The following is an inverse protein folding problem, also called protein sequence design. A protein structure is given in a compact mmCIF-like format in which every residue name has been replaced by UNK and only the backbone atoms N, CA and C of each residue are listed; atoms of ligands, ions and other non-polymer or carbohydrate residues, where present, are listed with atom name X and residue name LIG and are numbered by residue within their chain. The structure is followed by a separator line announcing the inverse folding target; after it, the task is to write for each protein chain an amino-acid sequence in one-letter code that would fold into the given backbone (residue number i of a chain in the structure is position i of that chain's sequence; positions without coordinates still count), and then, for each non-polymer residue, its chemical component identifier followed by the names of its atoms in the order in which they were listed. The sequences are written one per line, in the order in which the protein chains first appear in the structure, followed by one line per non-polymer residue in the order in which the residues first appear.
data_IF_391792389721
#
_entry.id   IF_391792389721
#
_cell.length_a   1.000
_cell.length_b   1.000
_cell.length_c   1.000
_cell.angle_alpha   90.00
_cell.angle_beta   90.00
_cell.angle_gamma   90.00
#
_symmetry.space_group_name_H-M   'P 1'
#
loop_
_entity.id
_entity.type
_entity.pdbx_description
1 polymer ?
#
# COMPACT_ATOMS: atom_id res chain seq x y z
N UNK A 1 19.85 31.86 6.26
CA UNK A 1 19.00 30.49 5.55
C UNK A 1 17.84 30.33 5.42
N UNK A 2 16.85 30.37 4.56
CA UNK A 2 15.32 30.28 4.33
C UNK A 2 15.40 28.46 4.13
N UNK A 3 14.59 28.25 5.40
CA UNK A 3 13.50 27.05 5.31
C UNK A 3 12.26 27.10 4.97
N UNK A 4 12.15 25.53 3.80
CA UNK A 4 10.93 25.80 2.94
C UNK A 4 10.06 24.62 3.50
N UNK A 5 10.96 23.46 3.51
CA UNK A 5 9.54 22.26 4.47
C UNK A 5 10.81 21.57 5.70
N UNK A 6 10.04 21.44 6.68
CA UNK A 6 10.34 20.32 7.78
C UNK A 6 9.69 18.74 7.36
N UNK A 7 10.21 17.81 7.07
CA UNK A 7 9.50 16.89 6.49
C UNK A 7 10.42 15.32 7.64
N UNK A 8 9.01 14.80 8.18
CA UNK A 8 9.44 13.47 8.71
C UNK A 8 8.52 12.42 8.15
N UNK A 9 8.71 11.26 8.55
CA UNK A 9 8.08 9.86 8.13
C UNK A 9 7.34 9.04 9.49
N UNK A 10 6.36 9.35 9.21
CA UNK A 10 5.09 8.77 10.56
C UNK A 10 5.57 9.43 11.93
N UNK A 11 5.44 9.05 13.00
CA UNK A 11 5.74 9.30 14.06
C UNK A 11 7.47 9.96 14.34
N UNK A 12 7.78 9.00 14.56
CA UNK A 12 9.24 8.53 14.78
C UNK A 12 10.69 8.23 13.86
N UNK A 13 10.11 9.13 12.78
CA UNK A 13 10.90 9.08 11.47
C UNK A 13 12.01 10.13 11.88
N UNK A 14 13.35 10.21 10.78
CA UNK A 14 14.29 11.70 11.14
C UNK A 14 13.90 12.53 10.57
N UNK A 15 14.34 13.58 11.27
CA UNK A 15 13.34 15.27 10.37
C UNK A 15 14.49 15.27 9.87
N UNK A 16 13.72 16.26 8.62
CA UNK A 16 15.03 16.59 7.53
C UNK A 16 14.01 17.94 7.07
N UNK A 17 14.89 19.06 6.97
CA UNK A 17 15.41 20.26 6.12
C UNK A 17 15.07 20.45 5.02
N UNK A 18 14.71 21.23 4.27
CA UNK A 18 14.53 21.31 2.88
C UNK A 18 14.99 23.12 2.88
N UNK A 19 16.24 23.19 2.70
CA UNK A 19 16.55 25.23 2.95
C UNK A 19 17.34 25.63 1.64
N UNK A 20 17.34 26.71 1.21
CA UNK A 20 18.22 27.09 0.83
C UNK A 20 18.90 28.21 1.49
N UNK A 21 20.33 28.20 1.53
CA UNK A 21 21.62 29.01 1.97
C UNK A 21 21.21 30.05 1.04
N UNK A 22 22.24 31.65 1.89
CA UNK A 22 21.85 32.66 1.42
C UNK A 22 22.87 33.15 0.18
N UNK A 23 23.85 32.11 0.15
CA UNK A 23 24.23 32.04 -0.93
C UNK A 23 24.04 31.23 -2.03
N UNK A 24 23.16 30.67 -2.43
CA UNK A 24 22.69 29.60 -3.29
C UNK A 24 20.94 30.10 -3.07
N UNK A 25 20.82 30.02 -4.89
CA UNK A 25 18.95 29.98 -5.22
C UNK A 25 18.92 28.50 -4.82
N UNK A 26 19.44 27.25 -4.81
CA UNK A 26 19.23 25.96 -5.21
C UNK A 26 18.80 25.33 -3.49
N UNK A 27 17.90 24.34 -3.49
CA UNK A 27 16.94 24.19 -2.55
C UNK A 27 18.19 22.83 -1.91
N UNK A 28 18.29 22.69 -0.83
CA UNK A 28 19.29 21.96 -0.40
C UNK A 28 18.39 21.08 1.27
N UNK A 29 18.94 19.52 0.62
CA UNK A 29 18.03 18.95 1.64
C UNK A 29 19.60 18.20 3.00
N UNK A 30 18.88 18.92 3.84
CA UNK A 30 19.26 18.98 5.22
C UNK A 30 19.26 18.14 6.27
N UNK A 31 19.55 16.80 7.36
CA UNK A 31 18.91 16.22 7.90
C UNK A 31 19.05 17.04 9.46
N UNK A 32 18.15 16.90 10.37
CA UNK A 32 18.23 18.19 11.56
C UNK A 32 19.14 16.87 12.60
N UNK A 33 20.37 17.56 12.74
CA UNK A 33 20.85 17.24 13.86
C UNK A 33 20.08 17.63 15.04
N UNK A 34 18.97 16.84 15.57
CA UNK A 34 19.00 16.44 16.52
C UNK A 34 20.26 15.62 16.85
N UNK A 35 20.09 16.25 18.82
CA UNK A 35 21.32 15.27 19.47
C UNK A 35 21.44 13.72 18.70
N UNK A 36 22.83 13.82 18.23
CA UNK A 36 23.09 12.94 17.56
C UNK A 36 23.04 11.27 18.62
N UNK A 37 21.96 10.62 18.95
CA UNK A 37 22.05 9.81 20.10
C UNK A 37 23.47 9.19 20.26
N UNK A 38 24.27 9.07 21.43
CA UNK A 38 25.77 8.86 21.16
C UNK A 38 25.93 7.64 20.29
N UNK A 39 26.50 8.18 19.27
CA UNK A 39 26.50 6.59 18.59
C UNK A 39 27.70 6.04 18.64
N UNK A 40 28.59 5.89 19.67
CA UNK A 40 29.03 4.76 19.81
C UNK A 40 28.50 3.54 18.87
N UNK A 41 28.81 3.27 17.75
CA UNK A 41 28.36 2.62 17.03
C UNK A 41 28.71 1.05 17.38
N UNK A 42 28.21 0.51 18.72
CA UNK A 42 28.24 -1.06 18.93
C UNK A 42 27.31 -0.95 17.89
N UNK A 43 27.58 -1.82 17.17
CA UNK A 43 26.44 -2.47 16.46
C UNK A 43 25.58 -3.21 17.08
N UNK A 44 24.13 -2.67 17.96
CA UNK A 44 23.52 -2.99 18.67
C UNK A 44 22.58 -4.29 17.71
N UNK A 45 23.21 -5.24 18.30
CA UNK A 45 22.33 -6.65 18.16
C UNK A 45 20.62 -6.32 18.30
N UNK A 46 20.60 -5.61 18.92
CA UNK A 46 19.29 -5.33 19.16
C UNK A 46 18.61 -4.77 17.91
N UNK A 47 19.45 -3.53 17.76
CA UNK A 47 18.45 -3.00 15.97
C UNK A 47 18.79 -3.77 14.76
N UNK A 48 19.94 -4.93 14.83
CA UNK A 48 20.09 -5.45 13.71
C UNK A 48 19.13 -6.67 14.03
N UNK A 49 18.50 -6.86 14.88
CA UNK A 49 17.46 -8.04 14.81
C UNK A 49 16.33 -7.78 14.45
N UNK A 50 16.03 -6.33 15.16
CA UNK A 50 14.99 -5.71 14.96
C UNK A 50 14.39 -5.24 13.75
N UNK A 51 15.50 -4.98 13.18
CA UNK A 51 15.51 -4.49 10.97
C UNK A 51 15.35 -5.77 10.36
N UNK A 52 15.78 -6.88 11.03
CA UNK A 52 15.53 -8.11 10.34
C UNK A 52 14.73 -9.46 10.67
N UNK A 53 13.91 -9.01 11.84
CA UNK A 53 12.69 -10.36 12.05
C UNK A 53 11.86 -8.87 12.70
N UNK A 54 11.66 -7.84 12.53
CA UNK A 54 10.77 -7.22 12.93
C UNK A 54 9.51 -6.26 11.78
N UNK A 55 8.67 -5.67 12.01
CA UNK A 55 8.01 -4.95 10.75
C UNK A 55 8.96 -3.61 10.92
N UNK A 56 8.23 -2.91 9.63
CA UNK A 56 8.74 -1.47 9.62
C UNK A 56 7.80 -0.65 11.48
N UNK A 57 8.34 0.19 11.76
CA UNK A 57 7.75 1.51 12.35
C UNK A 57 7.64 0.13 14.11
N UNK A 58 7.78 -1.09 14.00
CA UNK A 58 8.31 -1.87 15.38
C UNK A 58 8.24 -1.33 16.46
N UNK A 59 7.57 -0.90 18.03
CA UNK A 59 6.33 -1.67 18.48
C UNK A 59 5.02 -0.88 17.70
N UNK A 60 5.31 0.93 17.60
CA UNK A 60 3.96 1.15 17.20
C UNK A 60 3.03 1.39 15.97
N UNK A 61 3.40 0.20 15.07
CA UNK A 61 3.19 -0.45 14.18
C UNK A 61 2.35 -1.45 14.26
N UNK A 62 2.27 -2.38 15.02
CA UNK A 62 1.75 -3.48 15.25
C UNK A 62 1.12 -3.22 16.66
N UNK A 63 0.02 -4.09 16.99
CA UNK A 63 -0.68 -4.39 18.19
C UNK A 63 0.16 -5.51 19.22
N UNK A 64 -0.55 -4.85 20.62
CA UNK A 64 0.36 -5.75 21.49
C UNK A 64 0.68 -7.04 21.53
N UNK A 65 -0.39 -8.00 21.18
CA UNK A 65 -0.26 -9.86 20.58
C UNK A 65 0.96 -9.95 19.84
N UNK A 66 1.37 -9.38 18.35
CA UNK A 66 2.47 -9.43 18.35
C UNK A 66 3.50 -10.30 18.07
N UNK A 67 3.83 -10.34 19.48
CA UNK A 67 5.23 -10.90 20.22
C UNK A 67 4.97 -12.22 20.45
N UNK A 68 3.54 -12.87 21.00
CA UNK A 68 2.93 -13.65 21.25
C UNK A 68 2.56 -14.63 20.05
N UNK A 69 2.29 -14.01 19.24
CA UNK A 69 1.90 -14.44 17.86
C UNK A 69 3.42 -15.27 17.15
N UNK A 70 4.57 -14.06 16.94
CA UNK A 70 5.82 -14.23 16.34
C UNK A 70 6.48 -15.68 17.12
N UNK A 71 6.40 -15.63 18.58
CA UNK A 71 7.26 -16.55 19.19
C UNK A 71 6.23 -17.95 18.54
N UNK A 72 5.28 -18.16 18.45
CA UNK A 72 4.44 -19.67 18.17
C UNK A 72 4.65 -19.67 16.51
N UNK A 73 4.49 -18.82 15.59
CA UNK A 73 4.91 -19.07 14.26
C UNK A 73 6.34 -19.25 14.05
N UNK A 74 7.40 -19.42 14.85
CA UNK A 74 8.77 -19.38 15.21
C UNK A 74 8.75 -21.02 15.01
N UNK A 75 7.75 -21.17 16.27
CA UNK A 75 8.02 -22.79 16.47
C UNK A 75 7.33 -23.43 15.55
N UNK A 76 6.02 -23.11 15.06
CA UNK A 76 4.95 -24.02 14.58
C UNK A 76 6.10 -24.35 13.24
N UNK A 77 7.14 -23.10 12.26
CA UNK A 77 8.18 -23.29 11.10
C UNK A 77 8.89 -24.22 11.29
N UNK A 78 9.93 -24.42 12.45
CA UNK A 78 10.81 -25.42 13.06
C UNK A 78 10.59 -26.81 12.75
N UNK A 79 8.84 -26.99 13.88
CA UNK A 79 8.11 -28.34 13.73
C UNK A 79 7.93 -28.49 12.15
N UNK A 80 7.80 -27.65 11.12
CA UNK A 80 7.25 -27.96 10.24
C UNK A 80 8.43 -28.66 9.17
N UNK A 81 9.50 -27.98 9.33
CA UNK A 81 11.14 -28.19 8.78
C UNK A 81 11.48 -30.01 9.20
N UNK A 82 11.50 -30.14 10.60
CA UNK A 82 11.89 -31.56 10.79
C UNK A 82 10.99 -32.72 10.05
N UNK A 83 9.58 -32.23 10.40
CA UNK A 83 9.02 -33.07 9.77
C UNK A 83 8.88 -33.47 8.06
N UNK A 84 9.23 -32.10 7.40
CA UNK A 84 9.57 -32.79 5.86
C UNK A 84 10.74 -33.00 5.89
N UNK A 85 11.44 -33.16 6.36
CA UNK A 85 13.07 -33.66 6.10
C UNK A 85 12.48 -35.31 6.82
N UNK A 86 12.46 -35.47 8.08
CA UNK A 86 11.83 -36.68 8.05
C UNK A 86 11.61 -37.37 6.89
N UNK A 87 10.08 -36.54 6.43
CA UNK A 87 9.47 -37.62 5.29
C UNK A 87 10.30 -37.62 4.35
N UNK A 88 11.46 -37.08 4.03
CA UNK A 88 12.05 -37.20 2.99
C UNK A 88 13.00 -38.08 2.91
N UNK A 89 13.85 -38.46 4.07
CA UNK A 89 14.52 -39.47 4.59
C UNK A 89 13.94 -40.91 4.59
N UNK A 90 12.44 -41.07 4.90
CA UNK A 90 11.81 -42.46 4.92
C UNK A 90 11.46 -42.65 3.52
N UNK A 91 11.24 -41.70 2.35
CA UNK A 91 10.72 -42.15 1.09
C UNK A 91 12.19 -42.47 0.78
N UNK A 92 13.46 -41.77 0.74
CA UNK A 92 14.92 -41.70 0.26
C UNK A 92 15.24 -43.13 0.29
N UNK A 93 14.89 -44.02 1.88
CA UNK A 93 14.97 -45.38 2.41
C UNK A 93 14.13 -46.51 1.76
N UNK A 94 12.94 -46.28 1.56
CA UNK A 94 11.99 -46.81 0.90
C UNK A 94 12.25 -47.25 -0.70
N UNK A 95 12.78 -46.02 -1.25
CA UNK A 95 13.50 -46.92 -2.74
C UNK A 95 14.85 -47.35 -2.88
N UNK A 96 15.56 -47.93 -1.86
CA UNK A 96 16.44 -48.78 -1.75
C UNK A 96 17.63 -48.21 -1.50
N UNK A 97 17.77 -46.84 -1.49
CA UNK A 97 19.02 -46.58 -1.20
C UNK A 97 19.83 -46.85 0.30
N UNK A 98 21.00 -47.50 -0.03
CA UNK A 98 21.70 -47.92 0.76
C UNK A 98 21.54 -49.70 0.98
N UNK A 99 21.67 -50.74 0.39
CA UNK A 99 21.24 -51.90 0.66
C UNK A 99 22.81 -53.12 -0.11
N UNK A 100 22.87 -54.10 0.38
CA UNK A 100 24.36 -54.38 -0.02
C UNK A 100 24.09 -56.09 -1.04
N UNK A 101 22.13 -56.19 -0.88
CA UNK A 101 21.93 -57.88 -1.03
C UNK A 101 20.75 -57.85 -2.23
N UNK A 102 21.26 -57.06 -3.00
CA UNK A 102 19.74 -56.88 -3.93
C UNK A 102 20.23 -57.86 -5.06
N UNK A 103 19.61 -59.25 -5.34
CA UNK A 103 19.59 -59.96 -6.44
C UNK A 103 19.24 -59.67 -7.40
N UNK A 104 20.21 -59.79 -8.84
CA UNK A 104 19.71 -59.14 -10.13
C UNK A 104 17.82 -59.78 -10.55
N UNK A 105 17.78 -61.20 -10.40
CA UNK A 105 16.36 -61.24 -11.10
C UNK A 105 14.85 -61.34 -10.37
N UNK A 106 15.24 -61.23 -8.73
CA UNK A 106 14.68 -60.74 -7.59
C UNK A 106 14.45 -59.28 -7.96
N UNK A 107 15.49 -58.75 -8.35
CA UNK A 107 15.23 -56.99 -8.54
C UNK A 107 14.30 -56.65 -10.12
N UNK A 108 14.69 -57.89 -11.04
CA UNK A 108 13.98 -57.48 -12.16
C UNK A 108 12.60 -57.42 -12.11
N UNK A 109 11.93 -58.68 -11.29
CA UNK A 109 10.68 -58.68 -11.03
C UNK A 109 10.08 -58.16 -10.22
N UNK A 110 10.78 -57.29 -9.27
CA UNK A 110 10.29 -55.99 -8.35
C UNK A 110 10.32 -55.06 -8.82
N UNK A 111 11.34 -54.54 -9.52
CA UNK A 111 11.20 -53.57 -10.57
C UNK A 111 9.99 -53.46 -11.97
N UNK A 112 9.80 -54.80 -12.41
CA UNK A 112 8.60 -54.77 -13.18
C UNK A 112 7.24 -54.60 -12.03
N UNK A 113 7.18 -55.22 -11.19
CA UNK A 113 5.79 -55.24 -10.36
C UNK A 113 6.05 -53.56 -10.04
N UNK A 114 7.13 -52.87 -9.06
CA UNK A 114 7.15 -51.83 -8.90
C UNK A 114 6.53 -50.72 -9.76
N UNK A 115 7.16 -51.04 -11.02
CA UNK A 115 7.02 -50.13 -11.89
C UNK A 115 5.60 -49.92 -12.79
N UNK A 116 5.16 -51.14 -12.60
CA UNK A 116 3.59 -51.77 -13.30
C UNK A 116 2.84 -51.03 -11.74
N UNK A 117 2.73 -51.64 -10.92
CA UNK A 117 2.16 -50.58 -9.28
C UNK A 117 2.17 -49.16 -9.58
N UNK A 118 3.24 -48.83 -9.98
CA UNK A 118 3.49 -46.98 -9.94
C UNK A 118 2.89 -46.74 -11.27
N UNK A 119 3.01 -47.18 -12.06
CA UNK A 119 1.92 -46.69 -13.51
C UNK A 119 0.88 -46.72 -13.07
N UNK A 120 0.02 -47.87 -12.68
CA UNK A 120 -1.44 -48.10 -12.47
C UNK A 120 -1.97 -46.82 -10.95
N UNK A 121 -1.07 -46.94 -10.20
CA UNK A 121 -0.50 -45.86 -9.14
C UNK A 121 -0.80 -44.11 -9.30
N UNK A 122 0.07 -43.76 -10.57
CA UNK A 122 0.27 -43.09 -11.78
C UNK A 122 -0.84 -42.69 -12.12
N UNK A 123 -1.87 -43.41 -12.84
CA UNK A 123 -3.07 -43.17 -13.78
C UNK A 123 -4.12 -42.77 -12.81
N UNK A 124 -4.28 -43.70 -11.29
CA UNK A 124 -5.21 -43.65 -10.63
C UNK A 124 -4.95 -42.42 -9.73
N UNK A 125 -3.94 -42.14 -9.47
CA UNK A 125 -3.18 -40.69 -9.05
C UNK A 125 -3.20 -39.46 -9.83
N UNK A 126 -3.19 -39.36 -11.13
CA UNK A 126 -3.42 -38.87 -12.20
C UNK A 126 -4.74 -38.39 -12.18
N UNK A 127 -5.44 -39.43 -12.09
CA UNK A 127 -6.94 -39.29 -12.07
C UNK A 127 -7.63 -38.93 -10.85
N UNK A 128 -7.30 -39.45 -9.70
CA UNK A 128 -7.45 -38.29 -8.57
C UNK A 128 -6.85 -37.08 -8.11
N UNK A 129 -5.82 -36.88 -8.83
CA UNK A 129 -5.49 -35.53 -8.63
C UNK A 129 -5.89 -34.53 -9.62
N UNK A 130 -6.56 -35.21 -10.73
CA UNK A 130 -7.54 -33.99 -11.64
C UNK A 130 -8.73 -33.88 -11.32
N UNK A 131 -9.76 -35.23 -10.30
CA UNK A 131 -10.54 -34.81 -9.59
C UNK A 131 -10.44 -34.10 -8.32
N UNK A 132 -9.10 -33.66 -7.81
CA UNK A 132 -8.62 -33.19 -6.77
C UNK A 132 -8.79 -31.83 -7.16
N UNK A 133 -7.81 -31.65 -8.22
CA UNK A 133 -7.49 -30.25 -8.88
C UNK A 133 -8.76 -29.71 -9.50
N UNK A 134 -9.21 -30.74 -10.08
CA UNK A 134 -10.61 -29.64 -10.37
C UNK A 134 -12.02 -29.28 -9.62
N UNK A 135 -12.11 -30.32 -8.07
CA UNK A 135 -12.48 -30.06 -6.86
C UNK A 135 -12.06 -28.62 -6.23
N UNK A 136 -11.05 -28.28 -6.59
CA UNK A 136 -9.98 -27.59 -5.65
C UNK A 136 -10.29 -26.01 -6.36
N UNK A 137 -9.95 -26.41 -7.73
CA UNK A 137 -10.57 -25.39 -8.34
C UNK A 137 -12.02 -24.65 -8.48
N UNK A 138 -12.75 -25.34 -8.46
CA UNK A 138 -14.04 -25.17 -8.22
C UNK A 138 -14.72 -24.44 -7.04
N UNK A 139 -14.08 -24.86 -5.59
CA UNK A 139 -13.94 -24.38 -4.36
C UNK A 139 -12.88 -22.99 -4.23
N UNK A 140 -12.41 -23.03 -5.60
CA UNK A 140 -11.41 -21.63 -5.15
C UNK A 140 -12.31 -20.79 -5.74
N UNK A 141 -13.25 -20.79 -7.30
CA UNK A 141 -13.92 -20.28 -7.63
C UNK A 141 -15.18 -19.94 -7.01
N UNK A 142 -15.86 -20.83 -6.38
CA UNK A 142 -16.90 -20.82 -5.69
C UNK A 142 -16.46 -19.54 -4.10
N UNK A 143 -15.60 -19.81 -3.80
CA UNK A 143 -14.91 -19.22 -2.07
C UNK A 143 -14.42 -17.48 -3.04
N UNK A 144 -14.06 -17.26 -4.54
CA UNK A 144 -13.93 -15.77 -5.21
C UNK A 144 -15.08 -15.23 -5.39
N UNK A 145 -15.84 -15.96 -5.56
CA UNK A 145 -17.90 -15.85 -5.98
C UNK A 145 -18.23 -15.41 -5.06
N UNK A 146 -18.26 -16.17 -3.75
CA UNK A 146 -19.08 -15.55 -2.48
C UNK A 146 -18.27 -14.62 -1.79
N UNK A 147 -16.81 -14.26 -1.43
CA UNK A 147 -15.93 -12.89 -1.49
C UNK A 147 -16.10 -11.68 -2.13
N UNK A 148 -16.44 -11.68 -3.59
CA UNK A 148 -17.00 -11.10 -4.52
C UNK A 148 -18.78 -10.64 -3.61
N UNK A 149 -19.50 -11.47 -3.86
CA UNK A 149 -21.27 -11.36 -3.64
C UNK A 149 -20.91 -10.78 -1.54
N UNK A 150 -19.70 -10.99 -0.75
CA UNK A 150 -19.69 -10.48 0.58
C UNK A 150 -19.23 -9.09 0.91
N UNK A 151 -18.57 -8.91 -0.03
CA UNK A 151 -17.78 -7.74 -0.42
C UNK A 151 -19.24 -6.55 -0.81
N UNK A 152 -19.39 -6.90 -1.78
CA UNK A 152 -20.85 -6.15 -2.60
C UNK A 152 -21.98 -5.88 -1.90
N UNK A 153 -22.26 -7.12 -0.63
CA UNK A 153 -23.01 -6.99 0.01
C UNK A 153 -23.49 -5.88 1.40
N UNK A 154 -21.95 -5.11 1.97
CA UNK A 154 -21.45 -4.32 2.96
C UNK A 154 -21.46 -2.67 2.19
N UNK A 155 -22.86 -1.63 2.23
CA UNK A 155 -22.36 -0.87 2.17
C UNK A 155 -21.16 -0.13 2.99
N UNK A 156 -20.47 0.46 2.63
CA UNK A 156 -19.32 1.20 3.18
C UNK A 156 -19.67 2.89 2.83
N UNK A 157 -19.44 3.68 3.73
CA UNK A 157 -19.97 5.04 3.80
C UNK A 157 -18.79 5.83 3.63
N UNK A 158 -17.39 5.52 3.66
CA UNK A 158 -16.33 5.61 3.78
C UNK A 158 -15.35 5.45 1.97
N UNK A 159 -14.76 6.55 1.80
CA UNK A 159 -14.25 6.45 0.70
C UNK A 159 -12.92 5.82 0.32
N UNK A 160 -12.81 4.93 -0.64
CA UNK A 160 -11.79 4.28 -1.05
C UNK A 160 -12.05 5.14 -2.43
N UNK A 161 -10.46 4.64 -3.09
CA UNK A 161 -10.19 5.27 -4.62
C UNK A 161 -11.37 5.04 -5.45
N UNK A 162 -11.91 3.83 -5.69
CA UNK A 162 -12.87 3.35 -6.43
C UNK A 162 -13.84 4.31 -6.21
N UNK A 163 -14.73 4.17 -5.22
CA UNK A 163 -15.59 5.02 -4.67
C UNK A 163 -15.95 6.35 -4.83
N UNK A 164 -14.57 6.74 -4.63
CA UNK A 164 -14.38 8.48 -4.47
C UNK A 164 -14.33 8.46 -6.08
N UNK A 165 -13.45 7.97 -6.78
CA UNK A 165 -13.74 8.92 -8.39
C UNK A 165 -14.93 7.87 -8.67
N UNK A 166 -15.88 7.49 -8.29
CA UNK A 166 -17.23 6.81 -9.06
C UNK A 166 -17.94 8.52 -8.46
N UNK A 167 -18.06 8.51 -7.25
CA UNK A 167 -18.57 9.88 -6.69
C UNK A 167 -18.54 11.14 -7.68
N UNK A 168 -17.04 11.70 -7.76
CA UNK A 168 -16.20 12.43 -8.30
C UNK A 168 -17.06 12.85 -9.85
N UNK A 169 -16.57 11.21 -10.53
CA UNK A 169 -17.07 11.51 -12.12
C UNK A 169 -18.56 12.14 -12.06
N UNK A 170 -18.90 11.32 -11.43
CA UNK A 170 -21.14 12.32 -11.09
C UNK A 170 -21.20 13.14 -10.88
N UNK A 171 -20.36 13.58 -9.81
CA UNK A 171 -20.51 15.22 -9.53
C UNK A 171 -19.86 16.44 -10.65
N UNK A 172 -18.44 15.73 -10.97
CA UNK A 172 -18.34 16.81 -12.19
C UNK A 172 -19.05 16.61 -13.57
N UNK A 173 -19.90 15.57 -13.42
CA UNK A 173 -20.64 15.42 -15.10
C UNK A 173 -22.23 16.38 -14.72
N UNK A 174 -22.37 16.09 -13.86
CA UNK A 174 -24.20 16.37 -13.42
C UNK A 174 -24.20 17.60 -11.93
N UNK A 175 -23.07 17.33 -11.75
CA UNK A 175 -23.17 18.17 -10.04
C UNK A 175 -23.99 17.72 -9.05
N UNK A 176 -24.34 16.31 -9.29
CA UNK A 176 -24.88 15.29 -8.19
C UNK A 176 -23.82 15.06 -7.62
N UNK A 177 -24.93 14.29 -6.10
CA UNK A 177 -23.84 13.49 -5.32
C UNK A 177 -24.45 11.91 -5.41
N UNK A 178 -24.21 11.01 -5.85
CA UNK A 178 -24.35 9.70 -5.29
C UNK A 178 -24.29 9.11 -3.91
N UNK A 179 -25.43 8.12 -3.62
CA UNK A 179 -25.15 7.98 -2.57
C UNK A 179 -24.31 6.76 -2.31
N UNK A 180 -24.22 5.96 -0.70
CA UNK A 180 -23.38 5.04 -0.39
C UNK A 180 -23.24 3.71 -1.69
N UNK A 181 -25.13 3.62 -1.63
CA UNK A 181 -25.78 2.32 -2.05
C UNK A 181 -25.57 2.41 -3.76
N UNK A 182 -25.85 3.59 -4.33
CA UNK A 182 -25.89 3.79 -5.36
C UNK A 182 -23.87 3.49 -6.12
N UNK A 183 -23.29 3.64 -5.46
CA UNK A 183 -21.87 3.68 -5.52
C UNK A 183 -21.54 2.25 -5.36
N UNK A 184 -21.85 1.71 -4.11
CA UNK A 184 -21.37 0.49 -3.91
C UNK A 184 -22.11 -0.70 -5.44
N UNK A 185 -22.98 -0.51 -5.87
CA UNK A 185 -23.39 -0.80 -6.58
C UNK A 185 -22.58 -1.06 -8.17
N UNK A 186 -21.97 0.15 -8.26
CA UNK A 186 -21.04 0.76 -9.40
C UNK A 186 -19.65 0.03 -9.18
N UNK A 187 -19.01 0.02 -8.24
CA UNK A 187 -17.76 -0.13 -7.37
C UNK A 187 -17.59 -1.70 -8.40
N UNK A 188 -16.11 -1.80 -9.35
CA UNK A 188 -15.72 -2.78 -9.58
C UNK A 188 -15.01 -3.45 -8.36
N UNK A 189 -15.42 -4.51 -7.57
CA UNK A 189 -14.30 -5.37 -6.59
C UNK A 189 -13.50 -6.50 -7.45
N UNK A 190 -13.01 -6.81 -8.72
CA UNK A 190 -12.98 -7.84 -8.70
C UNK A 190 -11.23 -7.18 -9.74
N UNK A 191 -10.86 -7.24 -10.85
CA UNK A 191 -9.95 -6.75 -11.93
C UNK A 191 -9.99 -5.30 -12.55
N UNK A 192 -9.38 -4.46 -12.40
CA UNK A 192 -9.11 -3.10 -12.96
C UNK A 192 -10.08 -2.01 -11.91
N UNK A 193 -10.47 -0.51 -12.28
CA UNK A 193 -11.01 0.23 -11.62
C UNK A 193 -12.31 0.39 -12.80
N UNK A 194 -13.42 0.82 -12.33
CA UNK A 194 -14.40 1.74 -12.44
C UNK A 194 -14.43 2.93 -13.65
N UNK A 195 -13.31 4.02 -12.72
CA UNK A 195 -13.49 5.15 -12.88
C UNK A 195 -11.23 5.34 -12.90
N UNK A 196 -11.08 6.18 -13.75
CA UNK A 196 -9.46 6.11 -13.67
C UNK A 196 -9.11 7.17 -13.93
N UNK A 197 -8.18 7.93 -13.22
CA UNK A 197 -7.84 9.66 -13.28
C UNK A 197 -6.71 9.38 -14.46
N UNK A 198 -6.28 10.64 -15.52
CA UNK A 198 -5.29 10.81 -16.26
C UNK A 198 -3.96 10.30 -16.26
N UNK A 199 -3.68 10.65 -14.51
CA UNK A 199 -2.43 10.44 -14.04
C UNK A 199 -2.29 9.95 -13.03
N UNK A 200 -1.35 9.13 -12.48
CA UNK A 200 -1.08 8.74 -11.56
C UNK A 200 -1.13 9.71 -10.19
N UNK A 201 -1.66 9.27 -8.73
CA UNK A 201 -1.67 10.56 -8.17
C UNK A 201 -0.94 9.74 -6.75
N UNK A 202 -0.18 10.29 -5.97
CA UNK A 202 0.69 9.89 -4.84
C UNK A 202 0.12 10.87 -4.01
N UNK A 203 -0.61 9.82 -2.70
CA UNK A 203 -0.71 11.00 -1.03
C UNK A 203 0.13 10.75 -0.14
N UNK A 204 0.60 11.88 0.60
CA UNK A 204 2.01 12.14 1.31
C UNK A 204 3.21 11.61 1.22
N UNK A 205 3.66 12.43 0.37
CA UNK A 205 4.86 12.45 -0.58
C UNK A 205 5.93 12.79 -0.04
N UNK A 206 6.74 12.54 0.26
CA UNK A 206 8.41 12.97 0.13
C UNK A 206 8.57 14.65 -0.52
N UNK A 207 9.32 15.40 0.36
CA UNK A 207 9.38 16.43 -0.51
C UNK A 207 10.58 16.23 -1.07
N UNK A 208 11.99 15.10 -0.88
CA UNK A 208 12.50 15.10 -1.85
C UNK A 208 12.67 15.35 -3.14
N UNK A 209 11.07 14.16 -3.68
CA UNK A 209 11.10 14.59 -4.99
C UNK A 209 10.40 16.00 -5.69
N UNK A 210 9.70 16.48 -4.89
CA UNK A 210 9.45 17.63 -5.14
C UNK A 210 10.74 18.94 -5.04
N UNK A 211 11.71 18.80 -3.71
CA UNK A 211 13.62 19.70 -4.08
C UNK A 211 14.17 19.16 -5.41
N UNK A 212 13.63 18.25 -5.45
CA UNK A 212 14.90 17.96 -6.55
C UNK A 212 14.10 18.19 -8.17
N UNK A 213 12.76 17.91 -8.11
CA UNK A 213 11.81 18.21 -8.93
C UNK A 213 12.30 20.28 -9.49
N UNK A 214 11.86 20.80 -8.77
CA UNK A 214 11.60 22.55 -8.38
C UNK A 214 13.05 22.89 -7.56
N UNK A 215 14.09 23.25 -8.22
CA UNK A 215 15.42 23.42 -7.59
C UNK A 215 15.85 24.54 -7.17
N UNK A 216 14.99 25.38 -8.04
CA UNK A 216 14.96 26.68 -7.85
C UNK A 216 14.06 27.23 -6.43
N UNK A 217 14.77 27.88 -5.69
CA UNK A 217 13.82 28.26 -5.00
C UNK A 217 12.60 29.50 -4.99
N UNK A 218 12.66 30.24 -6.05
CA UNK A 218 11.56 30.94 -6.44
C UNK A 218 10.56 30.03 -7.06
N UNK A 219 11.04 29.22 -7.84
CA UNK A 219 9.70 27.93 -8.41
C UNK A 219 8.73 27.57 -7.36
N UNK A 220 9.74 26.77 -6.15
CA UNK A 220 8.99 26.11 -4.61
C UNK A 220 8.20 27.39 -4.30
N UNK A 221 8.43 29.12 -3.92
CA UNK A 221 7.74 29.78 -3.36
C UNK A 221 6.61 30.03 -4.35
N UNK A 222 6.27 30.09 -5.65
CA UNK A 222 5.17 30.29 -6.47
C UNK A 222 4.11 29.27 -6.64
N UNK A 223 5.06 28.23 -6.02
CA UNK A 223 4.19 26.80 -6.18
C UNK A 223 3.61 27.02 -4.61
N UNK A 224 3.91 26.94 -3.78
CA UNK A 224 3.65 27.22 -1.84
C UNK A 224 2.65 28.69 -1.69
N UNK A 225 2.56 29.37 -2.95
CA UNK A 225 1.68 31.02 -2.90
C UNK A 225 0.59 30.72 -3.78
N UNK A 226 0.15 29.44 -4.26
CA UNK A 226 -1.04 28.87 -4.84
C UNK A 226 -1.62 28.69 -3.93
N UNK A 227 -1.28 28.10 -2.44
CA UNK A 227 -2.40 27.77 -1.72
C UNK A 227 -2.59 28.25 -0.31
N UNK A 228 -4.16 28.37 -0.08
CA UNK A 228 -4.13 29.44 1.44
C UNK A 228 -3.39 29.37 2.40
N UNK A 229 -3.04 29.52 3.07
CA UNK A 229 -2.69 29.11 4.78
C UNK A 229 -3.22 28.43 5.41
N UNK A 230 -4.48 28.29 5.08
CA UNK A 230 -5.55 27.21 6.67
C UNK A 230 -4.96 26.15 5.65
N UNK A 231 -5.10 25.66 4.20
CA UNK A 231 -4.85 24.37 3.85
C UNK A 231 -3.92 23.45 5.00
N UNK A 232 -4.07 22.56 4.73
CA UNK A 232 -3.08 21.28 5.22
C UNK A 232 -2.61 20.39 3.81
N UNK A 233 -2.15 21.07 3.24
CA UNK A 233 -1.73 20.08 2.05
C UNK A 233 -1.41 20.93 0.73
N UNK A 234 -0.38 20.78 -0.07
CA UNK A 234 0.15 21.20 -1.13
C UNK A 234 0.19 20.06 -2.45
N UNK A 235 -0.43 20.51 -3.80
CA UNK A 235 -0.29 19.80 -4.61
C UNK A 235 0.56 20.15 -5.92
N UNK A 236 1.36 18.94 -6.17
CA UNK A 236 2.38 19.83 -7.09
C UNK A 236 2.28 18.20 -8.26
N UNK A 237 2.75 18.94 -9.68
CA UNK A 237 2.85 17.88 -10.36
C UNK A 237 4.65 17.22 -10.39
N UNK A 238 4.99 16.72 -10.57
CA UNK A 238 6.56 15.78 -11.00
C UNK A 238 6.21 14.80 -12.33
N UNK A 239 7.40 14.56 -12.79
CA UNK A 239 7.62 13.92 -13.96
C UNK A 239 6.68 12.41 -14.03
N UNK A 240 6.08 12.00 -13.50
CA UNK A 240 5.42 10.57 -13.73
C UNK A 240 4.00 10.59 -12.32
N UNK A 241 3.84 11.66 -11.72
CA UNK A 241 2.69 11.39 -10.65
C UNK A 241 2.39 13.16 -10.38
N UNK A 242 1.25 13.28 -9.81
CA UNK A 242 0.89 14.36 -8.89
C UNK A 242 1.13 13.77 -7.79
N UNK A 243 1.82 14.80 -7.10
CA UNK A 243 2.06 13.92 -5.79
C UNK A 243 1.11 15.08 -4.51
N UNK A 244 0.42 15.10 -3.82
CA UNK A 244 0.02 15.51 -2.40
C UNK A 244 0.84 15.35 -1.47
N UNK A 245 1.08 16.67 -0.66
CA UNK A 245 2.20 16.92 0.18
C UNK A 245 1.38 17.30 1.40
N UNK A 246 1.63 16.46 2.78
CA UNK A 246 0.24 16.59 3.47
C UNK A 246 1.46 16.99 5.16
N UNK A 247 0.43 18.20 5.64
CA UNK A 247 0.82 19.00 6.96
C UNK A 247 0.54 18.28 7.75
N UNK A 248 1.68 18.18 9.07
CA UNK A 248 1.53 17.23 10.47
C UNK A 248 0.12 17.16 11.33
N UNK A 249 -0.32 18.07 10.81
CA UNK A 249 -2.14 18.47 11.49
C UNK A 249 -3.25 18.17 10.62
N UNK A 250 -2.24 17.70 9.44
CA UNK A 250 -3.81 16.99 8.11
C UNK A 250 -4.69 16.22 9.01
N UNK A 251 -6.15 16.46 8.74
CA UNK A 251 -7.17 15.50 8.90
C UNK A 251 -7.61 14.63 8.02
N UNK A 252 -8.28 13.24 8.07
CA UNK A 252 -8.99 13.11 7.13
C UNK A 252 -9.71 13.98 5.81
N UNK A 253 -10.40 14.81 6.58
CA UNK A 253 -11.17 15.49 5.29
C UNK A 253 -10.17 16.05 4.67
N UNK A 254 -8.59 16.78 5.17
CA UNK A 254 -7.91 17.58 4.30
C UNK A 254 -7.08 16.64 3.48
N UNK A 255 -7.27 15.22 3.92
CA UNK A 255 -6.90 14.60 2.68
C UNK A 255 -7.90 14.22 1.70
N UNK A 256 -9.14 13.93 1.84
CA UNK A 256 -10.25 14.23 0.72
C UNK A 256 -10.23 15.08 0.02
N UNK A 257 -10.04 16.00 0.78
CA UNK A 257 -10.29 17.55 0.01
C UNK A 257 -8.87 17.80 -0.89
N UNK A 258 -7.68 17.44 -0.27
CA UNK A 258 -7.10 17.43 -1.19
C UNK A 258 -6.93 16.88 -2.81
N UNK A 259 -7.33 15.00 -2.77
CA UNK A 259 -7.46 14.35 -3.54
C UNK A 259 -8.60 15.06 -4.86
N UNK A 260 -9.53 16.15 -4.02
CA UNK A 260 -10.88 16.80 -5.23
C UNK A 260 -9.80 17.14 -5.49
N UNK A 261 -9.26 18.61 -5.14
CA UNK A 261 -8.33 19.34 -5.74
C UNK A 261 -7.35 18.51 -6.89
N UNK A 262 -6.98 17.88 -6.65
CA UNK A 262 -5.76 16.49 -7.39
C UNK A 262 -6.97 16.81 -8.74
N UNK A 263 -8.06 15.78 -8.18
CA UNK A 263 -8.96 15.50 -9.32
C UNK A 263 -9.57 16.75 -10.56
N UNK A 264 -9.98 17.92 -9.77
CA UNK A 264 -10.31 19.03 -10.84
C UNK A 264 -8.86 19.68 -11.24
N UNK A 265 -8.01 19.46 -10.73
CA UNK A 265 -6.72 19.87 -11.95
C UNK A 265 -6.68 18.97 -13.02
N UNK A 266 -6.69 17.81 -12.41
CA UNK A 266 -6.44 16.88 -14.09
C UNK A 266 -7.85 17.05 -14.65
N UNK A 267 -8.90 17.58 -14.35
CA UNK A 267 -9.92 17.83 -15.57
C UNK A 267 -9.53 18.91 -16.44
N UNK A 268 -9.06 20.06 -15.91
CA UNK A 268 -8.49 21.09 -16.41
C UNK A 268 -7.01 21.54 -16.53
N UNK A 269 -6.14 21.26 -17.15
CA UNK A 269 -4.63 21.86 -16.53
C UNK A 269 -4.21 22.60 -16.78
N UNK A 270 -5.27 23.81 -16.92
CA UNK A 270 -5.23 25.68 -16.84
C UNK A 270 -4.30 25.66 -15.29
N UNK A 271 -3.84 26.68 -14.77
CA UNK A 271 -3.13 27.25 -13.65
C UNK A 271 -4.22 27.05 -12.60
N UNK A 272 -3.23 26.07 -11.73
CA UNK A 272 -4.14 25.88 -10.27
C UNK A 272 -4.63 27.06 -9.66
N UNK A 273 -3.42 28.28 -9.72
CA UNK A 273 -4.03 29.54 -8.95
C UNK A 273 -5.03 30.42 -9.40
N UNK A 274 -5.34 30.27 -10.85
CA UNK A 274 -6.66 30.78 -11.32
C UNK A 274 -7.72 30.46 -11.03
N UNK A 275 -7.78 29.61 -10.64
CA UNK A 275 -8.88 28.48 -10.27
C UNK A 275 -9.23 27.85 -8.70
N UNK A 276 -8.27 28.25 -7.98
CA UNK A 276 -8.12 27.72 -6.58
C UNK A 276 -9.54 27.73 -5.81
N UNK A 277 -9.97 29.23 -5.77
CA UNK A 277 -11.19 29.95 -5.38
C UNK A 277 -12.42 29.09 -5.95
N UNK A 278 -12.59 28.94 -7.20
CA UNK A 278 -13.44 27.83 -8.34
C UNK A 278 -13.69 26.52 -7.14
N UNK A 279 -12.46 26.19 -7.61
CA UNK A 279 -12.01 24.57 -6.70
C UNK A 279 -12.48 24.31 -5.51
N UNK A 280 -12.38 25.62 -4.48
CA UNK A 280 -12.89 26.32 -3.43
C UNK A 280 -14.22 25.60 -2.89
N UNK A 281 -15.14 26.85 -3.96
CA UNK A 281 -16.24 26.80 -3.78
C UNK A 281 -17.09 25.39 -4.02
N UNK A 282 -16.45 24.82 -5.51
CA UNK A 282 -17.18 23.41 -5.84
C UNK A 282 -16.87 22.29 -4.59
N UNK A 283 -15.31 22.59 -3.98
CA UNK A 283 -15.24 21.32 -2.78
C UNK A 283 -16.68 21.60 -1.50
N UNK A 284 -16.87 22.83 -0.98
CA UNK A 284 -17.81 23.24 -0.53
C UNK A 284 -18.98 22.88 -0.79
N UNK A 285 -19.48 22.42 -2.08
CA UNK A 285 -20.72 22.05 -2.51
C UNK A 285 -20.98 20.61 -2.37
N UNK A 286 -19.63 20.51 -2.90
CA UNK A 286 -19.73 18.34 -2.46
C UNK A 286 -19.35 17.87 -1.45
N UNK A 287 -18.72 18.65 -0.56
CA UNK A 287 -18.32 18.11 1.11
C UNK A 287 -20.03 18.42 1.28
N UNK A 288 -20.60 19.13 1.50
CA UNK A 288 -22.51 19.05 1.98
C UNK A 288 -23.19 18.13 1.06
N UNK A 289 -23.23 18.30 -0.25
CA UNK A 289 -23.95 17.12 -0.76
C UNK A 289 -23.30 15.81 -0.37
N UNK A 290 -21.92 15.32 -0.46
CA UNK A 290 -21.86 14.13 0.70
C UNK A 290 -22.29 13.75 1.54
N UNK A 291 -22.13 14.71 2.58
CA UNK A 291 -22.33 14.46 4.10
C UNK A 291 -24.17 14.20 4.21
N UNK A 292 -25.09 14.94 3.02
CA UNK A 292 -26.37 14.62 3.39
C UNK A 292 -27.13 13.29 2.50
N UNK A 293 -26.04 13.26 1.59
CA UNK A 293 -26.08 11.45 0.80
C UNK A 293 -25.70 10.76 2.21
N UNK A 294 -25.05 10.73 3.02
CA UNK A 294 -24.75 10.38 4.05
C UNK A 294 -23.34 9.59 4.01
N UNK A 295 -22.24 10.05 3.30
CA UNK A 295 -20.77 9.64 3.59
C UNK A 295 -20.06 9.93 4.78
N UNK A 296 -19.05 9.41 4.73
CA UNK A 296 -18.34 9.65 6.36
C UNK A 296 -17.19 9.71 5.63
N UNK A 297 -16.91 11.62 5.87
CA UNK A 297 -15.72 12.46 5.63
C UNK A 297 -14.89 12.48 6.58
N UNK A 298 -15.21 11.84 7.98
CA UNK A 298 -14.23 11.80 8.99
C UNK A 298 -13.05 11.41 9.13
N UNK A 299 -13.32 10.03 8.07
CA UNK A 299 -12.08 8.80 7.84
C UNK A 299 -12.28 8.54 6.27
N UNK A 300 -11.08 7.99 5.90
CA UNK A 300 -11.18 7.31 4.67
C UNK A 300 -9.94 6.12 4.56
N UNK A 301 -10.54 5.66 3.08
CA UNK A 301 -9.57 4.61 3.02
C UNK A 301 -8.42 4.38 1.54
N UNK A 302 -8.93 6.02 1.38
CA UNK A 302 -7.09 6.64 0.34
C UNK A 302 -6.13 5.93 0.52
N UNK A 303 -5.62 5.72 -0.30
CA UNK A 303 -4.06 4.87 -0.03
C UNK A 303 -2.57 6.49 0.10
N UNK A 304 -2.91 6.45 1.18
CA UNK A 304 -1.82 7.39 1.63
C UNK A 304 -0.56 7.01 2.06
N UNK A 305 0.87 7.33 1.75
CA UNK A 305 1.70 7.35 2.61
C UNK A 305 1.90 8.43 4.15
N UNK A 306 2.75 7.82 4.86
CA UNK A 306 2.89 8.31 6.32
C UNK A 306 4.05 9.68 6.27
N UNK A 307 4.55 10.44 5.05
CA UNK A 307 5.07 11.19 5.18
C UNK A 307 4.79 12.93 5.40
N UNK A 308 4.86 13.68 6.56
CA UNK A 308 4.05 14.99 6.52
C UNK A 308 5.47 15.86 6.94
N UNK A 309 5.21 17.21 6.56
CA UNK A 309 5.63 18.30 6.26
C UNK A 309 5.12 19.07 7.05
N UNK A 310 6.13 20.17 7.51
CA UNK A 310 5.70 20.94 7.74
C UNK A 310 6.38 22.25 7.19
N UNK A 311 5.28 23.27 6.41
CA UNK A 311 6.13 24.57 5.04
C UNK A 311 5.46 25.75 6.14
N UNK A 312 6.11 26.78 5.88
CA UNK A 312 6.21 28.34 6.09
C UNK A 312 6.83 28.30 7.59
N UNK A 313 7.40 28.07 7.90
CA UNK A 313 8.50 27.98 9.02
C UNK A 313 9.42 28.89 8.86
#
# INVERSE_FOLDING_TARGET
MKIHFREQYGSTGEEVLYVTPDNQDAVVRVNVKGEKPKLRKRLSLRRFFQNLFLPAGYPDSVSGDYLAYQKWDTVQAFCSTISGTLTTHAILKGVGVGSDVANPLSATITWVLKDGMGHFGRIIFAWWKGVLYGLFLFVTLLHIYANIKAVKSVCLRTFNEARYLIALEEYFKSGTMLSPEQVNKLERVTIGQTVTLTARVKIGCSARELAQYYRVCYDLENLMACFDSRDKFIIAETRNYVGVYLHFTAKPLDIIKAYFYVASYLQDKNQLRDRYWEIQNKWNEFLNLAQCEGWNVQAHLLKTDEYRLDWRI
#
